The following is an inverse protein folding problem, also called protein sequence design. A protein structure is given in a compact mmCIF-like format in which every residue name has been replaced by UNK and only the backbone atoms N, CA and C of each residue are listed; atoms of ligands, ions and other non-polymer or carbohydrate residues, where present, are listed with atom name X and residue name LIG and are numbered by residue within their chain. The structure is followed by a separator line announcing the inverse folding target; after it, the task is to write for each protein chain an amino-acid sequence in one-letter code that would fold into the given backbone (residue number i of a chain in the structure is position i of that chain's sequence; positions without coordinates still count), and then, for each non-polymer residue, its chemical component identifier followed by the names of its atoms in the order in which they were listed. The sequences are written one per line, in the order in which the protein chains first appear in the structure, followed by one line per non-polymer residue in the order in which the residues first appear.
data_IF_495440958195
#
_entry.id   IF_495440958195
#
_cell.length_a   1.000
_cell.length_b   1.000
_cell.length_c   1.000
_cell.angle_alpha   90.00
_cell.angle_beta   90.00
_cell.angle_gamma   90.00
#
_symmetry.space_group_name_H-M   'P 1'
#
loop_
_entity.id
_entity.type
_entity.pdbx_description
1 polymer ?
#
# COMPACT_ATOMS: atom_id res chain seq x y z
N UNK A 1 -4.28 -1.33 16.12
CA UNK A 1 -4.52 -0.49 14.78
C UNK A 1 -5.56 -0.98 14.06
N UNK A 2 -7.01 -1.49 14.65
CA UNK A 2 -8.33 -1.58 13.62
C UNK A 2 -9.18 -0.45 13.83
N UNK A 3 -8.88 0.46 14.37
CA UNK A 3 -9.77 1.24 15.04
C UNK A 3 -10.82 1.93 13.91
N UNK A 4 -10.06 2.40 12.66
CA UNK A 4 -10.58 3.53 11.73
C UNK A 4 -11.49 1.98 10.99
N UNK A 5 -11.04 1.13 10.67
CA UNK A 5 -12.05 0.12 10.10
C UNK A 5 -12.97 -0.40 10.66
N UNK A 6 -13.08 -0.49 12.04
CA UNK A 6 -14.24 -0.85 13.29
C UNK A 6 -15.28 -0.03 13.61
N UNK A 7 -14.87 1.23 12.55
CA UNK A 7 -16.25 2.52 12.93
C UNK A 7 -17.36 2.29 12.72
N UNK A 8 -18.44 1.96 13.29
CA UNK A 8 -19.82 1.55 12.91
C UNK A 8 -20.28 2.60 11.78
N UNK A 9 -21.20 1.81 11.23
CA UNK A 9 -22.24 2.41 10.27
C UNK A 9 -22.57 3.65 10.53
N UNK A 10 -21.98 4.45 9.56
CA UNK A 10 -22.55 6.14 9.58
C UNK A 10 -21.64 7.52 10.39
N UNK A 11 -20.36 6.28 10.97
CA UNK A 11 -19.47 7.01 11.82
C UNK A 11 -18.17 7.42 10.56
N UNK A 12 -17.38 8.35 10.52
CA UNK A 12 -16.36 9.02 10.03
C UNK A 12 -15.49 9.88 10.63
N UNK A 13 -14.33 9.93 9.96
CA UNK A 13 -13.43 10.92 10.78
C UNK A 13 -13.26 12.46 9.41
N UNK A 14 -13.32 13.26 10.01
CA UNK A 14 -13.17 14.24 9.40
C UNK A 14 -12.14 14.68 9.04
N UNK A 15 -11.43 15.04 8.24
CA UNK A 15 -10.24 14.95 7.66
C UNK A 15 -10.27 16.72 7.03
N UNK A 16 -9.82 17.73 7.70
CA UNK A 16 -9.21 18.74 6.71
C UNK A 16 -8.01 18.92 6.28
N UNK A 17 -8.58 19.65 4.83
CA UNK A 17 -7.03 19.68 3.89
C UNK A 17 -6.66 21.12 3.67
N UNK A 18 -5.69 21.04 3.30
CA UNK A 18 -4.86 22.57 3.40
C UNK A 18 -5.31 23.17 1.77
N UNK A 19 -5.17 24.03 1.39
CA UNK A 19 -5.22 25.04 -0.07
C UNK A 19 -4.82 24.39 -1.33
N UNK A 20 -3.16 23.16 -0.87
CA UNK A 20 -2.70 21.94 -2.07
C UNK A 20 -3.82 20.89 -1.86
N UNK A 21 -4.84 20.43 -0.99
CA UNK A 21 -5.41 19.33 -1.03
C UNK A 21 -4.52 18.06 -0.15
N UNK A 22 -3.57 18.53 0.99
CA UNK A 22 -2.97 17.59 1.47
C UNK A 22 -3.45 17.44 2.68
N UNK A 23 -4.15 16.30 3.94
CA UNK A 23 -4.63 16.03 4.66
C UNK A 23 -3.58 16.87 6.01
N UNK A 24 -4.34 18.00 6.50
CA UNK A 24 -3.50 17.93 7.80
C UNK A 24 -4.09 17.34 9.38
N UNK A 25 -3.72 18.43 10.05
CA UNK A 25 -3.67 17.62 11.68
C UNK A 25 -3.73 16.49 12.31
N UNK A 26 -4.78 15.87 13.59
CA UNK A 26 -4.23 14.53 13.62
C UNK A 26 -5.10 13.42 12.41
N UNK A 27 -5.95 14.10 12.39
CA UNK A 27 -7.25 13.51 11.22
C UNK A 27 -6.27 12.68 10.16
N UNK A 28 -5.40 13.93 9.71
CA UNK A 28 -5.23 13.66 8.92
C UNK A 28 -3.59 12.44 8.59
N UNK A 29 -3.32 12.68 9.62
CA UNK A 29 -2.01 11.32 10.15
C UNK A 29 -2.88 10.43 10.07
N UNK A 30 -3.98 10.02 10.87
CA UNK A 30 -4.68 8.97 10.87
C UNK A 30 -5.11 8.83 9.85
N UNK A 31 -5.35 9.20 8.84
CA UNK A 31 -5.99 9.28 7.33
C UNK A 31 -4.60 8.46 6.76
N UNK A 32 -3.11 9.10 6.78
CA UNK A 32 -2.34 8.72 6.08
C UNK A 32 -1.56 7.51 6.61
N UNK A 33 -1.98 6.86 8.45
CA UNK A 33 -1.55 5.99 8.97
C UNK A 33 -2.42 4.74 8.51
N UNK A 34 -3.72 4.90 7.82
CA UNK A 34 -4.84 3.97 6.98
C UNK A 34 -4.67 3.34 5.41
N UNK A 35 -3.74 4.68 4.64
CA UNK A 35 -3.27 4.17 3.43
C UNK A 35 -2.25 3.29 4.10
N UNK A 36 -1.47 3.54 4.72
CA UNK A 36 0.01 2.73 5.53
C UNK A 36 -1.00 1.09 5.00
N UNK A 37 -1.92 1.18 6.31
CA UNK A 37 -2.23 -0.37 6.64
C UNK A 37 -3.03 -0.68 5.58
N UNK A 38 -3.65 -0.26 4.45
CA UNK A 38 -4.22 -0.62 3.32
C UNK A 38 -3.07 -1.45 2.19
N UNK A 39 -2.19 -0.47 1.61
CA UNK A 39 -0.78 -1.12 1.18
C UNK A 39 -0.15 -2.21 1.11
N UNK A 40 -0.70 -2.53 2.89
CA UNK A 40 0.30 -3.97 3.31
C UNK A 40 -0.81 -5.19 3.20
N UNK A 41 -2.31 -4.82 2.39
CA UNK A 41 -3.32 -5.76 2.32
C UNK A 41 -3.14 -6.47 1.19
N UNK A 42 -2.82 -7.71 1.18
CA UNK A 42 -2.52 -8.14 0.17
C UNK A 42 -3.46 -8.56 -1.11
N UNK A 43 -4.85 -8.61 -0.66
CA UNK A 43 -5.94 -7.95 -1.85
C UNK A 43 -6.17 -7.08 -2.49
N UNK A 44 -5.60 -5.75 -1.54
CA UNK A 44 -5.79 -4.37 -1.88
C UNK A 44 -4.85 -3.94 -2.50
N UNK A 45 -3.53 -4.21 -2.26
CA UNK A 45 -2.46 -3.98 -3.15
C UNK A 45 -1.68 -5.28 -2.76
N UNK A 46 -1.35 -6.53 -4.34
CA UNK A 46 -1.03 -7.04 -4.08
C UNK A 46 1.04 -7.11 -5.12
N UNK A 47 1.77 -7.69 -3.87
CA UNK A 47 3.36 -7.14 -3.74
C UNK A 47 4.13 -8.17 -5.47
N UNK A 48 2.75 -9.11 -5.83
CA UNK A 48 3.79 -9.48 -7.25
C UNK A 48 4.03 -8.36 -7.96
N UNK A 49 2.65 -7.25 -8.38
CA UNK A 49 2.94 -6.17 -9.50
C UNK A 49 4.42 -5.85 -9.35
N UNK A 50 4.68 -5.27 -10.18
CA UNK A 50 6.34 -5.12 -10.45
C UNK A 50 6.55 -3.64 -10.19
N UNK A 51 5.09 -2.85 -10.89
CA UNK A 51 5.45 -1.40 -10.73
C UNK A 51 3.63 -0.69 -10.54
N UNK A 52 3.86 0.43 -9.77
CA UNK A 52 2.65 0.93 -9.16
C UNK A 52 1.95 1.44 -10.53
N UNK A 53 2.41 1.79 -11.61
CA UNK A 53 1.72 1.70 -13.15
C UNK A 53 1.07 0.95 -13.48
N UNK A 54 1.34 0.04 -12.83
CA UNK A 54 0.46 -1.74 -13.64
C UNK A 54 -0.14 -2.09 -12.51
N UNK A 55 -0.54 -1.39 -11.20
CA UNK A 55 -1.59 -1.67 -10.26
C UNK A 55 -2.96 -1.40 -10.92
N UNK A 56 -3.70 -2.48 -10.78
CA UNK A 56 -4.79 -2.81 -11.38
C UNK A 56 -5.66 -1.07 -10.91
N UNK A 57 -6.67 -0.46 -12.02
CA UNK A 57 -7.33 0.44 -11.68
C UNK A 57 -8.58 0.34 -10.72
N UNK A 58 -8.76 -1.33 -10.78
CA UNK A 58 -9.73 -1.46 -9.78
C UNK A 58 -9.29 -1.46 -8.56
N UNK A 59 -8.18 -2.18 -8.20
CA UNK A 59 -7.47 -1.89 -6.67
C UNK A 59 -7.31 -0.58 -5.87
N UNK A 60 -7.13 0.35 -7.39
CA UNK A 60 -6.50 1.90 -6.23
C UNK A 60 -7.90 2.06 -6.26
N UNK A 61 -8.98 1.82 -6.88
CA UNK A 61 -10.09 2.58 -6.68
C UNK A 61 -11.04 2.02 -5.88
N UNK A 62 -11.07 0.53 -5.17
CA UNK A 62 -11.75 -0.29 -4.15
C UNK A 62 -10.72 0.51 -2.55
N UNK A 63 -9.57 0.91 -2.99
CA UNK A 63 -8.58 1.43 -1.87
C UNK A 63 -9.25 2.88 -1.44
N UNK A 64 -9.61 3.46 -1.97
CA UNK A 64 -10.06 5.09 -2.04
C UNK A 64 -11.57 5.18 -1.71
N UNK A 65 -12.28 3.64 -2.13
CA UNK A 65 -13.92 3.78 -2.00
C UNK A 65 -13.97 3.46 -0.57
N UNK A 66 -12.94 2.73 0.42
CA UNK A 66 -12.75 2.28 1.50
C UNK A 66 -12.21 3.06 2.13
N UNK A 67 -11.43 4.16 1.83
CA UNK A 67 -11.10 5.30 2.62
C UNK A 67 -12.54 6.61 2.81
N UNK A 68 -12.92 6.94 1.56
CA UNK A 68 -13.52 7.66 1.69
C UNK A 68 -15.25 7.32 2.30
N UNK A 69 -15.54 5.40 2.69
CA UNK A 69 -16.04 5.05 3.37
C UNK A 69 -15.92 5.49 5.19
N UNK A 70 -14.66 5.68 5.21
CA UNK A 70 -14.16 6.14 7.15
C UNK A 70 -13.78 7.48 6.77
N UNK A 71 -13.65 8.17 6.05
CA UNK A 71 -13.20 9.43 5.78
C UNK A 71 -13.91 10.75 4.90
N UNK A 72 -13.91 11.96 5.83
CA UNK A 72 -15.40 12.70 5.16
C UNK A 72 -14.23 14.12 5.32
N UNK A 73 -13.67 14.87 3.66
CA UNK A 73 -12.85 15.58 3.31
C UNK A 73 -13.22 16.98 3.44
N UNK A 74 -13.17 17.90 4.00
CA UNK A 74 -13.33 19.00 4.27
C UNK A 74 -12.31 20.09 4.26
N UNK A 75 -12.24 21.06 2.53
CA UNK A 75 -13.55 20.83 1.96
C UNK A 75 -13.85 19.84 1.38
N UNK A 76 -14.75 19.51 0.68
CA UNK A 76 -15.00 18.06 -0.04
C UNK A 76 -13.80 17.72 -1.05
N UNK A 77 -13.69 16.08 -0.66
CA UNK A 77 -12.66 15.43 -1.87
C UNK A 77 -12.65 16.68 -3.01
N UNK A 78 -11.44 16.63 -3.93
CA UNK A 78 -11.25 17.23 -4.99
C UNK A 78 -10.50 16.45 -5.27
N UNK A 79 -9.82 16.53 -6.87
CA UNK A 79 -9.07 15.64 -8.25
C UNK A 79 -7.60 15.60 -7.71
N UNK A 80 -7.42 16.99 -6.76
CA UNK A 80 -6.07 16.86 -6.39
C UNK A 80 -5.82 16.20 -5.06
N UNK A 81 -7.03 16.53 -4.47
CA UNK A 81 -6.84 15.68 -3.13
C UNK A 81 -6.52 14.17 -3.00
N UNK A 82 -7.70 13.78 -3.96
CA UNK A 82 -7.53 12.62 -4.50
C UNK A 82 -6.41 12.00 -5.35
N UNK A 83 -5.63 12.90 -5.98
CA UNK A 83 -4.38 12.19 -6.71
C UNK A 83 -3.01 12.17 -5.70
N UNK A 84 -3.30 13.27 -4.30
CA UNK A 84 -2.53 12.76 -3.22
C UNK A 84 -2.45 12.10 -2.42
N UNK A 85 -3.93 11.48 -2.38
CA UNK A 85 -3.63 10.02 -1.78
C UNK A 85 -3.27 8.82 -2.12
N UNK A 86 -3.31 8.89 -3.62
CA UNK A 86 -2.90 7.94 -4.64
C UNK A 86 -1.72 7.88 -4.78
N UNK A 87 -0.56 9.13 -4.73
CA UNK A 87 0.56 8.98 -4.65
C UNK A 87 0.95 8.85 -3.38
N UNK A 88 0.50 8.37 -2.36
CA UNK A 88 0.70 8.45 -1.16
C UNK A 88 0.78 7.00 -0.35
N UNK A 89 -0.55 6.12 -1.23
CA UNK A 89 -0.64 4.85 -1.31
C UNK A 89 0.29 4.08 -2.54
N UNK A 90 1.02 4.92 -3.49
CA UNK A 90 2.08 4.64 -4.52
C UNK A 90 3.70 4.57 -3.61
N UNK A 91 3.81 5.45 -3.00
CA UNK A 91 5.03 5.87 -1.79
C UNK A 91 5.04 4.42 -0.87
N UNK A 92 3.98 4.35 -0.05
CA UNK A 92 3.99 3.60 1.06
C UNK A 92 3.42 2.07 0.55
N UNK A 93 3.46 1.72 -0.73
CA UNK A 93 3.09 0.00 -0.91
C UNK A 93 5.15 0.10 -1.64
N UNK A 94 5.24 0.82 -2.59
CA UNK A 94 6.52 1.03 -2.70
C UNK A 94 7.78 0.62 -1.71
N UNK A 95 7.86 1.48 -0.52
CA UNK A 95 8.48 1.49 0.57
C UNK A 95 8.27 0.16 1.04
N UNK A 96 6.53 -0.36 1.45
CA UNK A 96 6.73 -1.98 1.89
C UNK A 96 7.59 -2.72 1.13
N UNK A 97 7.25 -3.06 -0.34
CA UNK A 97 7.95 -3.96 -0.91
C UNK A 97 9.53 -3.33 -1.41
N UNK A 98 10.20 -2.54 -1.38
CA UNK A 98 11.41 -2.45 -0.58
C UNK A 98 11.88 -3.32 0.75
N UNK A 99 10.86 -3.11 1.92
CA UNK A 99 11.15 -3.48 3.26
C UNK A 99 10.90 -4.96 3.05
N UNK A 100 10.22 -5.53 2.38
CA UNK A 100 9.98 -6.99 1.91
C UNK A 100 11.46 -7.41 1.24
N UNK A 101 11.73 -6.86 0.29
CA UNK A 101 13.23 -7.36 -0.16
C UNK A 101 14.11 -7.40 0.60
N UNK A 102 14.39 -5.90 1.05
CA UNK A 102 15.32 -6.03 1.94
C UNK A 102 15.78 -7.15 3.16
N UNK A 103 14.57 -7.75 3.53
CA UNK A 103 14.65 -8.66 4.97
C UNK A 103 14.04 -9.84 3.84
N UNK A 104 13.93 -10.23 2.36
CA UNK A 104 13.82 -11.10 1.95
C UNK A 104 14.53 -12.07 0.93
N UNK A 105 15.51 -10.93 0.36
CA UNK A 105 16.44 -11.18 -0.43
C UNK A 105 17.59 -11.57 0.17
N UNK A 106 18.51 -12.94 -0.37
CA UNK A 106 19.72 -13.12 0.23
C UNK A 106 20.53 -13.90 -0.91
N UNK A 107 21.61 -13.37 -1.41
CA UNK A 107 22.65 -13.58 -2.97
C UNK A 107 22.86 -15.03 -2.30
N UNK A 108 23.35 -15.47 -0.94
CA UNK A 108 23.13 -16.89 -0.59
C UNK A 108 22.61 -18.25 -0.36
N UNK A 109 21.41 -17.70 -1.26
CA UNK A 109 20.25 -18.46 -0.89
C UNK A 109 19.63 -19.02 -2.09
N UNK A 110 19.25 -19.87 -1.87
CA UNK A 110 18.22 -20.54 -3.41
C UNK A 110 16.75 -19.44 -3.58
N UNK A 111 16.32 -19.73 -4.79
CA UNK A 111 15.03 -19.07 -4.84
C UNK A 111 14.22 -20.19 -3.80
N UNK A 112 13.61 -21.23 -3.68
CA UNK A 112 13.21 -21.81 -3.10
C UNK A 112 13.53 -21.70 -1.37
N UNK A 113 14.14 -21.38 -1.02
CA UNK A 113 14.78 -20.96 0.40
C UNK A 113 14.79 -19.77 0.56
N UNK A 114 14.23 -18.75 0.00
CA UNK A 114 14.16 -17.03 -0.47
C UNK A 114 12.00 -17.09 -0.08
N UNK A 115 11.78 -18.17 -0.99
CA UNK A 115 10.33 -18.47 -1.25
C UNK A 115 9.70 -18.66 0.08
N UNK A 116 10.40 -19.98 0.95
CA UNK A 116 9.96 -20.74 1.90
C UNK A 116 10.13 -19.90 3.46
N UNK A 117 10.70 -18.89 3.46
CA UNK A 117 10.74 -17.72 4.48
C UNK A 117 10.79 -16.41 4.27
N UNK A 118 9.23 -16.36 4.43
CA UNK A 118 8.32 -15.11 4.17
C UNK A 118 8.62 -14.06 5.34
N UNK A 119 9.22 -12.93 5.01
CA UNK A 119 9.61 -11.70 6.08
C UNK A 119 8.68 -11.22 6.47
N UNK A 120 7.25 -11.32 6.21
CA UNK A 120 6.19 -10.12 6.61
C UNK A 120 5.17 -11.13 6.90
N UNK A 121 4.66 -11.29 8.03
CA UNK A 121 3.12 -12.20 7.73
C UNK A 121 1.96 -11.59 7.19
N UNK A 122 2.25 -10.52 6.67
CA UNK A 122 0.85 -9.46 6.01
C UNK A 122 1.18 -9.74 4.20
N UNK A 123 1.91 -10.52 3.96
CA UNK A 123 2.54 -10.80 2.63
C UNK A 123 1.76 -12.00 1.99
N UNK A 124 1.39 -12.24 1.09
CA UNK A 124 0.32 -13.43 0.52
C UNK A 124 1.52 -14.43 0.40
N UNK A 125 1.74 -15.64 0.41
CA UNK A 125 2.89 -17.05 0.13
C UNK A 125 2.73 -17.03 -1.64
N UNK A 126 1.93 -17.12 -1.84
CA UNK A 126 1.83 -17.31 -3.79
C UNK A 126 2.44 -15.68 -4.34
N UNK A 127 1.81 -15.11 -3.81
CA UNK A 127 2.44 -13.29 -4.31
C UNK A 127 4.11 -13.01 -4.05
N UNK A 128 4.64 -13.20 -2.83
CA UNK A 128 5.91 -13.42 -2.36
C UNK A 128 6.28 -14.17 -3.73
N UNK A 129 6.10 -15.61 -3.74
CA UNK A 129 6.85 -16.70 -4.75
C UNK A 129 7.05 -15.95 -5.92
N UNK A 130 6.18 -15.48 -6.19
CA UNK A 130 6.14 -14.79 -7.88
C UNK A 130 6.80 -13.67 -7.41
N UNK A 131 7.17 -13.11 -6.52
CA UNK A 131 8.32 -11.70 -6.43
C UNK A 131 9.69 -12.07 -6.68
N UNK A 132 9.73 -13.12 -5.55
CA UNK A 132 11.22 -13.95 -5.32
C UNK A 132 11.77 -14.97 -6.41
N UNK A 133 11.06 -15.24 -7.48
CA UNK A 133 11.15 -15.63 -8.28
C UNK A 133 11.87 -14.36 -9.75
N UNK A 134 10.96 -12.65 -9.59
CA UNK A 134 11.13 -12.13 -10.64
C UNK A 134 12.72 -12.02 -9.90
N UNK A 135 13.32 -11.51 -8.13
CA UNK A 135 14.13 -10.84 -8.12
C UNK A 135 14.98 -11.89 -8.19
N UNK A 136 15.30 -13.47 -8.53
CA UNK A 136 16.31 -14.48 -9.19
C UNK A 136 16.27 -14.50 -10.53
N UNK A 137 15.34 -13.79 -11.13
CA UNK A 137 15.42 -13.77 -12.84
C UNK A 137 16.66 -12.75 -13.45
N UNK A 138 16.99 -12.77 -14.43
CA UNK A 138 18.06 -12.39 -15.25
C UNK A 138 17.67 -10.50 -15.40
N UNK A 139 16.14 -10.73 -15.71
CA UNK A 139 15.52 -9.00 -15.63
C UNK A 139 15.76 -8.35 -14.33
N UNK A 140 15.82 -9.15 -12.85
CA UNK A 140 15.33 -8.69 -11.40
C UNK A 140 16.84 -8.22 -10.97
N UNK A 141 18.17 -8.45 -11.83
CA UNK A 141 19.53 -8.35 -11.39
C UNK A 141 19.79 -7.06 -12.33
N UNK A 142 19.32 -6.66 -12.99
CA UNK A 142 20.08 -5.79 -14.30
C UNK A 142 19.62 -4.17 -13.49
N UNK A 143 19.09 -4.15 -11.67
CA UNK A 143 19.02 -2.72 -11.08
C UNK A 143 19.71 -2.71 -10.34
N UNK A 144 20.67 -3.04 -10.03
CA UNK A 144 22.08 -2.88 -8.51
C UNK A 144 22.20 -1.14 -8.85
#
# INVERSE_FOLDING_TARGET
MSEVWDLPDGEFICVEVDALGNPIGWEGKKLLNALGCLVRKHQYAPIDILSWKDMPELNITKMLQLIQSKFHFVPKLTEQTKQILIDNLSAKWRQFKHDVKAKGYDENKTEEEMAANIPDRRVDPSQYRALVHHWCSQKGQVHV
#
